data_IF_285557843549
#
_entry.id   IF_285557843549
#
_cell.length_a   1.000
_cell.length_b   1.000
_cell.length_c   1.000
_cell.angle_alpha   90.00
_cell.angle_beta   90.00
_cell.angle_gamma   90.00
#
_symmetry.space_group_name_H-M   'P 1'
#
loop_
_entity.id
_entity.type
_entity.pdbx_description
1 polymer ?
#
# COMPACT_ATOMS: atom_id res chain seq x y z
N UNK A 1 0.63 -57.26 -32.45
CA UNK A 1 0.17 -55.88 -32.12
C UNK A 1 -1.16 -55.80 -32.05
N UNK A 2 -1.54 -55.47 -31.03
CA UNK A 2 -1.07 -54.22 -29.58
C UNK A 2 -1.32 -54.49 -28.32
N UNK A 3 -0.26 -54.10 -27.86
CA UNK A 3 -0.28 -53.51 -26.26
C UNK A 3 -1.69 -52.91 -25.50
N UNK A 4 -1.77 -53.30 -24.05
CA UNK A 4 -2.41 -52.40 -23.31
C UNK A 4 -1.99 -52.87 -21.71
N UNK A 5 -0.91 -51.97 -21.16
CA UNK A 5 0.20 -52.43 -20.11
C UNK A 5 -0.96 -51.57 -18.81
N UNK A 6 -1.21 -51.90 -17.97
CA UNK A 6 -1.56 -51.61 -16.13
C UNK A 6 -0.80 -50.85 -15.45
N UNK A 7 -1.67 -49.53 -14.86
CA UNK A 7 -1.24 -48.82 -13.89
C UNK A 7 -0.47 -47.88 -14.15
N UNK A 8 -0.94 -46.51 -13.71
CA UNK A 8 -0.64 -46.11 -12.15
C UNK A 8 -1.53 -45.60 -11.60
N UNK A 9 -2.44 -45.48 -10.50
CA UNK A 9 -2.82 -44.92 -9.21
C UNK A 9 -2.03 -44.99 -8.59
N UNK A 10 -1.65 -43.70 -7.72
CA UNK A 10 -0.94 -43.34 -6.77
C UNK A 10 0.29 -42.56 -7.07
N UNK A 11 -0.25 -41.17 -7.39
CA UNK A 11 1.21 -40.25 -6.95
C UNK A 11 0.89 -38.45 -6.98
N UNK A 12 -0.27 -38.55 -6.25
CA UNK A 12 -1.21 -37.55 -5.91
C UNK A 12 -0.93 -36.55 -4.49
N UNK A 13 -0.13 -37.23 -3.82
CA UNK A 13 -0.49 -36.49 -1.98
C UNK A 13 0.85 -36.39 -1.72
N UNK A 14 1.97 -35.83 -2.37
CA UNK A 14 3.30 -35.38 -1.71
C UNK A 14 4.03 -34.28 -1.50
N UNK A 15 3.01 -33.15 -2.26
CA UNK A 15 3.99 -31.57 -2.76
C UNK A 15 2.92 -30.84 -1.88
N UNK A 16 1.92 -30.53 -0.73
CA UNK A 16 1.78 -29.65 -0.33
C UNK A 16 2.78 -29.37 1.01
N UNK A 17 3.31 -29.37 1.15
CA UNK A 17 4.18 -28.78 2.30
C UNK A 17 4.98 -27.52 1.91
N UNK A 18 4.13 -26.44 1.16
CA UNK A 18 4.78 -25.41 0.82
C UNK A 18 5.00 -24.62 2.12
N UNK A 19 6.10 -24.69 2.53
CA UNK A 19 6.49 -24.05 3.73
C UNK A 19 6.30 -22.55 4.33
N UNK A 20 5.72 -22.29 5.41
CA UNK A 20 5.88 -21.06 5.99
C UNK A 20 7.17 -20.72 6.00
N UNK A 21 8.14 -20.35 5.68
CA UNK A 21 9.11 -19.70 5.40
C UNK A 21 8.87 -18.13 5.31
N UNK A 22 9.44 -17.32 6.18
CA UNK A 22 9.35 -15.85 6.38
C UNK A 22 10.10 -15.34 5.29
N UNK A 23 9.37 -15.35 3.77
CA UNK A 23 10.09 -14.25 2.78
C UNK A 23 10.35 -12.72 3.34
N UNK A 24 11.61 -12.55 2.93
CA UNK A 24 12.01 -11.22 2.97
C UNK A 24 11.24 -10.44 2.29
N UNK A 25 10.08 -9.95 2.05
CA UNK A 25 9.12 -9.26 1.37
C UNK A 25 10.11 -8.21 1.11
N UNK A 26 9.58 -7.47 -0.01
CA UNK A 26 10.16 -5.98 -0.01
C UNK A 26 9.29 -5.33 -0.17
N UNK A 27 9.53 -3.80 0.67
CA UNK A 27 8.42 -2.77 0.93
C UNK A 27 8.20 -2.63 -0.05
N UNK A 28 6.81 -2.13 -0.90
CA UNK A 28 5.91 -1.54 -1.73
C UNK A 28 6.61 -0.38 -2.69
N UNK A 29 6.80 -0.44 -3.50
CA UNK A 29 6.62 1.07 -4.42
C UNK A 29 5.71 1.66 -4.17
N UNK A 30 6.13 3.30 -4.27
CA UNK A 30 5.28 4.67 -4.41
C UNK A 30 4.29 4.32 -5.57
N UNK A 31 4.00 3.50 -6.46
CA UNK A 31 3.53 3.20 -7.33
C UNK A 31 2.62 2.00 -7.28
N UNK A 32 2.91 1.38 -6.39
CA UNK A 32 1.77 -0.05 -6.36
C UNK A 32 0.78 0.52 -5.25
N UNK A 33 -0.16 -0.82 -6.38
CA UNK A 33 -1.17 -0.59 -6.05
C UNK A 33 -1.95 -1.77 -5.25
N UNK A 34 -2.88 -1.81 -4.59
CA UNK A 34 -3.37 -2.89 -4.13
C UNK A 34 -3.83 -4.31 -5.22
N UNK A 35 -3.26 -5.45 -4.67
CA UNK A 35 -3.83 -6.22 -6.01
C UNK A 35 -5.02 -7.64 -5.07
N UNK A 36 -4.83 -7.28 -4.39
CA UNK A 36 -6.00 -8.24 -3.61
C UNK A 36 -6.69 -7.38 -2.48
N UNK A 37 -7.81 -7.82 -2.09
CA UNK A 37 -8.95 -7.02 -1.07
C UNK A 37 -9.76 -6.24 -1.68
N UNK A 38 -10.44 -5.64 -0.61
CA UNK A 38 -11.81 -4.76 -0.94
C UNK A 38 -11.16 -3.33 -1.76
N UNK A 39 -10.22 -2.92 -0.95
CA UNK A 39 -8.75 -1.71 -2.00
C UNK A 39 -8.73 -2.24 -2.98
N UNK A 40 -8.23 -3.39 -3.59
CA UNK A 40 -8.46 -3.81 -5.11
C UNK A 40 -9.36 -3.86 -5.94
N UNK A 41 -10.43 -4.39 -5.23
CA UNK A 41 -12.17 -4.60 -5.79
C UNK A 41 -12.28 -3.00 -6.28
N UNK A 42 -12.24 -2.07 -5.06
CA UNK A 42 -12.90 -0.81 -5.71
C UNK A 42 -12.06 0.41 -6.34
N UNK A 43 -10.58 -0.45 -7.24
CA UNK A 43 -9.93 0.35 -7.63
C UNK A 43 -9.22 1.52 -7.05
N UNK A 44 -8.68 1.16 -5.72
CA UNK A 44 -8.02 2.31 -4.97
C UNK A 44 -6.33 1.95 -5.79
N UNK A 45 -5.53 3.50 -6.22
CA UNK A 45 -4.73 3.65 -7.11
C UNK A 45 -3.29 4.81 -6.36
N UNK A 46 -4.57 5.46 -5.41
CA UNK A 46 -3.95 6.60 -4.57
C UNK A 46 -3.44 7.88 -5.35
N UNK A 47 -2.44 8.07 -5.42
CA UNK A 47 -1.16 9.29 -5.79
C UNK A 47 -1.06 9.14 -7.05
N UNK A 48 -0.88 7.97 -7.56
CA UNK A 48 -0.34 7.39 -8.92
C UNK A 48 -0.82 8.44 -10.22
N UNK A 49 0.26 8.69 -11.12
CA UNK A 49 0.30 9.88 -12.20
C UNK A 49 0.56 11.41 -11.49
N UNK A 50 0.21 11.35 -9.91
CA UNK A 50 0.52 13.02 -9.60
C UNK A 50 1.77 13.27 -9.17
N UNK A 51 2.24 14.42 -8.70
CA UNK A 51 3.20 14.70 -8.59
C UNK A 51 4.22 13.97 -7.06
N UNK A 52 5.02 14.00 -7.17
CA UNK A 52 5.82 13.51 -5.73
C UNK A 52 6.88 14.32 -4.87
N UNK A 53 5.92 14.24 -3.69
CA UNK A 53 6.37 15.77 -3.06
C UNK A 53 7.10 15.11 -1.24
N UNK A 54 8.28 15.10 -1.03
CA UNK A 54 8.61 15.15 0.46
C UNK A 54 7.93 16.22 1.22
N UNK A 55 7.81 15.73 2.42
CA UNK A 55 7.11 16.64 3.54
C UNK A 55 8.09 16.27 4.77
N UNK A 56 8.52 17.05 6.04
CA UNK A 56 9.42 16.74 7.14
C UNK A 56 8.67 17.75 7.97
N UNK A 57 7.20 18.73 7.58
CA UNK A 57 6.89 19.67 8.63
C UNK A 57 5.27 19.49 8.48
N UNK A 58 4.70 19.11 9.77
CA UNK A 58 3.21 19.85 9.89
C UNK A 58 2.40 19.95 8.59
N UNK A 59 2.98 21.71 8.24
CA UNK A 59 2.09 22.75 7.85
C UNK A 59 2.48 22.26 6.20
N UNK A 60 3.50 21.65 5.71
CA UNK A 60 3.61 20.75 4.55
C UNK A 60 2.90 19.55 3.93
N UNK A 61 2.69 19.14 5.10
CA UNK A 61 2.08 17.71 5.31
C UNK A 61 0.29 17.86 5.00
N UNK A 62 -0.17 18.87 5.73
CA UNK A 62 -1.36 19.53 5.64
C UNK A 62 -1.57 20.50 4.26
N UNK A 63 -0.67 21.01 3.99
CA UNK A 63 -1.02 21.52 2.41
C UNK A 63 -0.82 19.95 1.22
N UNK A 64 0.12 19.58 1.42
CA UNK A 64 0.42 18.16 0.37
C UNK A 64 -1.16 17.29 0.37
N UNK A 65 -1.50 17.22 1.45
CA UNK A 65 -2.80 16.72 1.33
C UNK A 65 -4.16 17.06 1.64
N UNK A 66 -4.29 18.21 1.26
CA UNK A 66 -5.78 18.92 1.46
C UNK A 66 -6.65 18.88 0.27
N UNK A 67 -6.14 19.32 -1.09
CA UNK A 67 -6.70 18.95 -2.45
C UNK A 67 -7.02 17.63 -3.13
N UNK A 68 -7.74 17.40 -4.13
CA UNK A 68 -7.88 15.93 -4.74
C UNK A 68 -7.27 16.20 -5.73
N UNK A 69 -6.29 16.51 -5.93
CA UNK A 69 -5.01 16.29 -7.16
C UNK A 69 -4.65 15.26 -6.82
N UNK A 70 -4.41 14.26 -7.71
CA UNK A 70 -2.98 13.24 -7.35
C UNK A 70 -1.59 13.64 -6.98
N UNK A 71 -0.97 13.33 -5.65
CA UNK A 71 0.20 13.24 -5.44
C UNK A 71 0.22 12.25 -4.24
N UNK A 72 1.61 12.16 -4.54
CA UNK A 72 2.58 11.15 -3.68
C UNK A 72 3.36 12.00 -2.95
N UNK A 73 2.95 11.87 -1.22
CA UNK A 73 3.31 12.53 -0.56
C UNK A 73 4.11 11.52 0.51
N UNK A 74 5.46 11.73 0.25
CA UNK A 74 6.45 11.14 1.20
C UNK A 74 6.90 12.21 2.45
N UNK A 75 6.44 11.38 3.44
CA UNK A 75 6.89 11.47 5.21
C UNK A 75 8.26 11.22 5.19
N UNK A 76 8.93 11.97 5.55
CA UNK A 76 10.73 12.22 6.00
C UNK A 76 10.26 12.74 7.42
N UNK A 77 11.27 11.74 8.38
CA UNK A 77 11.70 11.38 9.52
C UNK A 77 10.08 11.93 10.27
N UNK A 78 10.44 12.55 11.85
CA UNK A 78 8.94 12.48 12.48
C UNK A 78 8.74 14.22 12.41
N UNK A 79 7.05 13.93 12.33
CA UNK A 79 6.56 15.08 12.31
C UNK A 79 5.65 15.12 13.32
N UNK A 80 5.61 15.44 14.05
CA UNK A 80 4.58 16.26 15.56
C UNK A 80 3.64 17.46 15.49
N UNK A 81 2.47 16.98 16.28
CA UNK A 81 1.87 17.66 16.40
C UNK A 81 0.68 17.13 17.37
N UNK A 82 -0.54 17.94 17.67
CA UNK A 82 -2.19 17.79 18.43
C UNK A 82 -3.43 17.99 17.41
N UNK A 83 -3.02 17.63 16.22
CA UNK A 83 -4.21 17.77 15.52
C UNK A 83 -4.56 16.76 14.67
N UNK A 84 -5.65 17.12 14.02
CA UNK A 84 -6.14 15.88 12.87
C UNK A 84 -5.95 16.66 11.21
N UNK A 85 -5.36 16.17 10.42
CA UNK A 85 -5.08 16.44 9.21
C UNK A 85 -6.52 15.69 8.43
N UNK A 86 -6.60 16.55 6.67
CA UNK A 86 -7.95 15.85 6.59
C UNK A 86 -7.11 15.68 5.77
N UNK A 87 -7.49 14.75 4.57
CA UNK A 87 -6.89 13.99 3.32
C UNK A 87 -7.67 13.91 2.13
N UNK A 88 -7.57 14.78 1.12
CA UNK A 88 -8.14 14.23 -0.34
C UNK A 88 -8.37 13.29 -0.56
N UNK A 89 -9.16 12.90 -1.83
CA UNK A 89 -8.75 12.05 -2.65
C UNK A 89 -7.74 11.85 -3.67
N UNK A 90 -7.25 10.98 -4.05
CA UNK A 90 -5.99 10.13 -4.73
C UNK A 90 -4.59 11.11 -4.05
N UNK A 91 -4.71 10.56 -3.10
CA UNK A 91 -3.47 10.46 -2.12
C UNK A 91 -2.86 8.93 -1.85
N UNK A 92 -1.22 9.26 -1.94
CA UNK A 92 -0.82 8.23 -1.51
C UNK A 92 0.48 9.00 -0.40
N UNK A 93 -0.23 8.83 0.97
CA UNK A 93 0.83 9.13 2.11
C UNK A 93 1.52 8.29 2.26
N UNK A 94 3.37 8.34 2.24
CA UNK A 94 3.96 7.04 2.05
C UNK A 94 5.33 6.98 3.28
N UNK A 95 5.46 6.67 4.28
CA UNK A 95 6.59 6.87 5.09
C UNK A 95 7.95 6.23 4.33
N UNK A 96 8.52 7.41 4.75
CA UNK A 96 10.11 6.98 4.65
C UNK A 96 10.64 6.46 5.64
N UNK A 97 11.69 5.51 5.38
CA UNK A 97 12.63 4.98 6.86
C UNK A 97 13.14 5.74 7.95
N UNK A 98 11.99 5.65 9.11
CA UNK A 98 11.79 5.78 10.11
C UNK A 98 10.94 7.15 10.50
N UNK A 99 10.18 7.26 9.28
CA UNK A 99 9.19 8.16 9.49
C UNK A 99 7.97 7.77 10.49
N UNK A 100 7.29 9.39 11.44
CA UNK A 100 6.56 9.09 12.24
C UNK A 100 5.79 10.12 12.10
N UNK A 101 4.38 9.98 12.87
CA UNK A 101 3.20 11.19 12.83
C UNK A 101 3.22 11.04 14.50
N UNK A 102 3.64 11.84 15.12
CA UNK A 102 3.17 11.74 17.08
C UNK A 102 2.38 12.80 17.01
N UNK A 103 1.08 12.46 17.94
CA UNK A 103 -0.06 13.30 17.84
C UNK A 103 -0.85 14.02 16.62
N UNK A 104 -0.20 13.16 15.61
CA UNK A 104 -1.04 13.96 14.34
C UNK A 104 -2.15 13.00 13.93
N UNK A 105 -3.58 12.82 14.32
CA UNK A 105 -4.61 12.56 13.52
C UNK A 105 -4.29 12.45 11.70
N UNK A 106 -4.50 11.40 11.02
CA UNK A 106 -5.66 11.62 9.51
C UNK A 106 -7.05 11.06 9.64
N UNK A 107 -7.39 11.61 8.58
CA UNK A 107 -9.23 11.87 8.60
C UNK A 107 -9.27 11.92 7.11
N UNK A 108 -9.32 10.66 6.39
CA UNK A 108 -10.10 10.21 5.00
C UNK A 108 -11.86 10.06 5.46
N UNK A 109 -12.37 11.55 5.37
CA UNK A 109 -13.79 11.54 5.25
C UNK A 109 -15.01 11.82 3.94
N UNK A 110 -15.71 11.27 3.78
CA UNK A 110 -16.35 11.19 2.59
C UNK A 110 -15.21 11.34 1.11
N UNK A 111 -14.19 10.89 0.97
CA UNK A 111 -13.27 10.95 0.68
C UNK A 111 -12.56 9.70 -0.59
N UNK A 112 -12.23 9.44 -1.73
CA UNK A 112 -11.99 7.99 -2.15
C UNK A 112 -10.82 8.12 -2.54
N UNK A 113 -10.25 6.99 -3.31
CA UNK A 113 -8.87 6.62 -3.83
C UNK A 113 -7.70 6.77 -2.84
N UNK A 114 -7.50 6.84 -1.86
CA UNK A 114 -6.03 6.62 -0.89
C UNK A 114 -5.71 6.02 -0.31
N UNK A 115 -4.32 5.85 -0.20
CA UNK A 115 -3.36 5.17 0.52
C UNK A 115 -2.51 5.94 1.70
N UNK A 116 -2.27 4.87 2.42
CA UNK A 116 -1.55 5.33 3.47
C UNK A 116 -0.75 4.21 3.88
N UNK A 117 0.48 4.40 4.13
CA UNK A 117 1.52 3.59 4.05
C UNK A 117 3.00 3.39 4.87
#
# INVERSE_FOLDING_TARGET
MRFSVVSVSVLAALAQLVSAVPTIERRATATEKPTIGYAAQGGTTGGIGGATVTVSTLAALTSALADDTAKIVLVSGTISGNTVVKVGSNKSLLGKSGASLVGVGLRVNKKNNVIIR
#
